data_IF_440379256488
#
_entry.id   IF_440379256488
#
_cell.length_a   1.000
_cell.length_b   1.000
_cell.length_c   1.000
_cell.angle_alpha   90.00
_cell.angle_beta   90.00
_cell.angle_gamma   90.00
#
_symmetry.space_group_name_H-M   'P 1'
#
loop_
_entity.id
_entity.type
_entity.pdbx_description
1 polymer ?
#
# COMPACT_ATOMS: atom_id res chain seq x y z
N UNK A 1 26.81 23.21 43.40
CA UNK A 1 26.76 24.02 41.94
C UNK A 1 27.03 22.49 41.09
N UNK A 2 28.47 21.67 40.99
CA UNK A 2 28.50 21.03 40.33
C UNK A 2 27.21 19.73 40.42
N UNK A 3 26.63 19.64 41.43
CA UNK A 3 25.49 18.68 41.39
C UNK A 3 23.91 19.61 40.73
N UNK A 4 24.09 20.99 40.24
CA UNK A 4 23.70 21.65 39.56
C UNK A 4 23.43 21.73 37.91
N UNK A 5 25.20 21.27 37.72
CA UNK A 5 24.96 21.66 36.54
C UNK A 5 25.00 20.21 35.99
N UNK A 6 25.59 19.50 36.48
CA UNK A 6 25.40 17.22 36.12
C UNK A 6 23.88 17.43 36.20
N UNK A 7 22.79 17.67 36.85
CA UNK A 7 21.46 17.59 37.03
C UNK A 7 20.57 18.72 35.44
N UNK A 8 21.23 19.83 34.92
CA UNK A 8 21.25 20.38 34.04
C UNK A 8 21.95 19.85 32.62
N UNK A 9 22.90 19.17 32.72
CA UNK A 9 23.03 18.08 31.30
C UNK A 9 22.28 16.45 31.59
N UNK A 10 22.09 16.45 32.58
CA UNK A 10 21.19 15.07 32.50
C UNK A 10 19.80 15.56 31.84
N UNK A 11 19.19 16.76 32.72
CA UNK A 11 17.59 16.96 31.74
C UNK A 11 17.72 17.63 30.38
N UNK A 12 18.88 18.16 29.80
CA UNK A 12 19.45 18.15 28.08
C UNK A 12 19.83 16.46 27.78
N UNK A 13 20.00 15.93 28.36
CA UNK A 13 20.54 14.57 27.95
C UNK A 13 19.32 13.30 27.81
N UNK A 14 18.15 13.90 28.52
CA UNK A 14 17.11 12.81 28.26
C UNK A 14 15.95 12.82 27.24
N UNK A 15 15.57 12.13 26.87
CA UNK A 15 14.22 12.16 25.64
C UNK A 15 13.31 12.93 26.33
N UNK A 16 12.29 13.38 25.57
CA UNK A 16 11.56 14.52 25.31
C UNK A 16 10.44 14.34 25.78
N UNK A 17 10.10 12.73 25.04
CA UNK A 17 9.00 11.94 25.51
C UNK A 17 10.01 10.16 25.45
N UNK A 18 8.74 9.49 26.73
CA UNK A 18 9.82 8.37 27.08
C UNK A 18 8.40 7.24 27.65
N UNK A 19 8.21 6.52 26.98
CA UNK A 19 7.50 5.44 27.60
C UNK A 19 7.83 4.74 28.76
N UNK A 20 8.48 4.46 28.81
CA UNK A 20 9.33 4.13 30.08
C UNK A 20 9.13 4.73 31.09
N UNK A 21 8.34 6.43 31.35
CA UNK A 21 8.20 7.33 32.72
C UNK A 21 6.69 6.74 32.78
N UNK A 22 6.92 5.78 34.10
CA UNK A 22 5.64 5.40 34.93
C UNK A 22 4.42 7.07 35.09
N UNK A 23 5.18 8.32 34.66
CA UNK A 23 4.28 9.89 34.90
C UNK A 23 3.11 9.87 33.52
N UNK A 24 3.87 9.36 32.81
CA UNK A 24 2.53 9.38 31.46
C UNK A 24 1.39 8.46 31.60
N UNK A 25 0.18 9.62 31.09
CA UNK A 25 -1.13 9.16 31.41
C UNK A 25 -1.27 8.79 30.25
N UNK A 26 -3.32 7.87 30.18
CA UNK A 26 -3.82 7.55 29.51
C UNK A 26 -4.21 8.15 28.16
N UNK A 27 -4.39 9.87 28.59
CA UNK A 27 -4.45 10.56 27.90
C UNK A 27 -3.02 10.98 26.50
N UNK A 28 -2.08 10.70 27.26
CA UNK A 28 -0.58 10.90 26.58
C UNK A 28 -0.14 9.60 25.97
N UNK A 29 -1.04 8.27 26.20
CA UNK A 29 -1.13 7.57 24.95
C UNK A 29 -1.91 7.68 24.22
N UNK A 30 -3.26 7.95 24.04
CA UNK A 30 -4.12 8.20 23.30
C UNK A 30 -3.75 9.36 21.88
N UNK A 31 -3.21 10.57 22.84
CA UNK A 31 -2.37 11.67 21.98
C UNK A 31 -1.43 11.48 21.12
N UNK A 32 -0.37 10.39 21.62
CA UNK A 32 0.53 10.26 20.85
C UNK A 32 0.52 9.15 19.68
N UNK A 33 0.23 7.99 20.48
CA UNK A 33 -0.05 6.81 19.43
C UNK A 33 -1.43 6.49 18.94
N UNK A 34 -2.66 7.17 19.25
CA UNK A 34 -4.14 6.52 19.15
C UNK A 34 -4.31 5.47 19.62
N UNK A 35 -3.73 5.01 20.91
CA UNK A 35 -4.50 3.81 21.33
C UNK A 35 -4.55 3.80 23.53
N UNK A 36 -5.28 2.92 24.03
CA UNK A 36 -5.16 3.52 25.55
C UNK A 36 -3.62 2.79 25.83
N UNK A 37 -3.32 3.17 26.88
CA UNK A 37 -2.57 2.45 27.59
C UNK A 37 -2.39 0.84 27.80
N UNK A 38 -3.69 0.67 27.89
CA UNK A 38 -3.72 -0.92 27.81
C UNK A 38 -3.74 -1.42 26.75
N UNK A 39 -4.26 -0.95 25.60
CA UNK A 39 -4.00 -1.39 23.84
C UNK A 39 -2.83 -1.45 23.38
N UNK A 40 -2.17 -0.82 23.71
CA UNK A 40 -0.63 -0.35 24.10
C UNK A 40 0.63 -1.47 24.73
N UNK A 41 0.15 -1.58 25.74
CA UNK A 41 0.79 -2.76 26.08
C UNK A 41 0.60 -4.06 25.81
N UNK A 42 -1.04 -4.48 25.56
CA UNK A 42 -1.85 -5.68 25.33
C UNK A 42 -0.76 -5.80 23.57
N UNK A 43 -0.80 -4.70 22.76
CA UNK A 43 0.15 -4.91 21.55
C UNK A 43 1.68 -5.06 21.75
N UNK A 44 2.19 -4.20 22.76
CA UNK A 44 3.67 -4.82 22.98
C UNK A 44 3.99 -6.43 23.71
N UNK A 45 3.31 -6.93 24.54
CA UNK A 45 3.73 -8.38 24.98
C UNK A 45 3.49 -9.09 23.41
N UNK A 46 2.24 -8.70 22.66
CA UNK A 46 2.72 -10.12 21.97
C UNK A 46 4.13 -9.73 20.86
N UNK A 47 4.70 -8.77 20.69
CA UNK A 47 5.71 -8.68 20.13
C UNK A 47 7.40 -8.38 20.90
N UNK A 48 7.19 -8.22 22.25
CA UNK A 48 8.20 -7.91 23.18
C UNK A 48 9.11 -8.93 23.14
N UNK A 49 9.01 -10.29 22.98
CA UNK A 49 10.21 -11.30 23.27
C UNK A 49 10.84 -10.93 21.97
N UNK A 50 11.14 -10.78 20.53
CA UNK A 50 11.26 -9.97 20.08
C UNK A 50 12.23 -9.55 19.61
N UNK A 51 11.63 -8.10 20.33
CA UNK A 51 12.20 -6.83 20.04
C UNK A 51 12.98 -6.39 21.12
N UNK A 52 14.20 -6.26 20.84
CA UNK A 52 15.42 -6.14 21.71
C UNK A 52 15.41 -4.11 21.87
N UNK A 53 16.09 -4.01 23.21
CA UNK A 53 16.75 -2.57 23.33
C UNK A 53 18.14 -2.39 22.95
N UNK A 54 18.19 -1.36 22.67
CA UNK A 54 19.61 -0.66 22.26
C UNK A 54 20.06 0.02 23.33
N UNK A 55 21.50 0.96 22.98
CA UNK A 55 21.92 1.78 23.40
C UNK A 55 21.23 3.34 23.34
N UNK A 56 20.19 3.37 22.44
CA UNK A 56 19.48 4.43 22.04
C UNK A 56 18.10 4.61 21.87
N UNK A 57 17.32 3.36 22.53
CA UNK A 57 16.00 3.37 22.71
C UNK A 57 15.84 1.75 23.19
N UNK A 58 14.51 2.03 24.14
CA UNK A 58 14.11 0.72 24.72
C UNK A 58 13.33 -0.09 23.95
N UNK A 59 12.53 -1.19 24.00
CA UNK A 59 11.97 -1.80 23.17
C UNK A 59 10.72 -1.48 23.29
N UNK A 60 9.92 -0.52 24.21
CA UNK A 60 8.57 0.15 24.69
C UNK A 60 8.71 1.08 23.76
N UNK A 61 9.88 1.91 23.57
CA UNK A 61 10.27 3.31 22.78
C UNK A 61 10.07 3.00 21.79
N UNK A 62 10.38 1.51 20.96
CA UNK A 62 10.28 1.28 19.86
C UNK A 62 9.32 1.33 18.92
N UNK A 63 8.32 0.48 19.64
CA UNK A 63 6.69 0.65 19.50
C UNK A 63 5.99 1.73 19.36
N UNK A 64 6.16 2.49 20.49
CA UNK A 64 6.07 4.08 20.57
C UNK A 64 6.36 4.96 19.23
N UNK A 65 7.70 4.66 19.07
CA UNK A 65 8.49 5.08 17.72
C UNK A 65 7.52 4.72 16.30
N UNK A 66 7.47 3.43 16.01
CA UNK A 66 6.25 3.03 15.46
C UNK A 66 5.20 3.83 15.16
N UNK A 67 3.51 3.57 16.52
CA UNK A 67 2.95 4.02 16.56
C UNK A 67 2.65 5.56 16.53
N UNK A 68 3.74 6.59 17.00
CA UNK A 68 3.99 7.43 16.68
C UNK A 68 4.12 8.44 15.20
N UNK A 69 4.72 7.21 14.70
CA UNK A 69 4.60 7.77 12.94
C UNK A 69 3.72 7.40 12.23
N UNK A 70 2.78 6.70 12.32
CA UNK A 70 1.17 6.09 12.06
C UNK A 70 -0.10 7.30 12.59
N UNK A 71 0.44 7.47 13.81
CA UNK A 71 -0.68 8.46 14.38
C UNK A 71 -0.51 10.10 13.56
N UNK A 72 1.35 10.70 13.89
CA UNK A 72 1.29 11.84 13.19
C UNK A 72 1.82 12.52 12.21
N UNK A 73 2.09 11.23 11.47
CA UNK A 73 2.85 11.45 10.25
C UNK A 73 4.28 12.05 10.54
N UNK A 74 4.72 12.50 11.57
CA UNK A 74 5.97 13.37 11.69
C UNK A 74 7.39 12.51 10.80
N UNK A 75 8.18 13.29 10.91
CA UNK A 75 9.39 12.55 9.79
C UNK A 75 10.18 11.99 10.77
N UNK A 76 11.09 11.25 10.31
CA UNK A 76 11.86 10.27 11.33
C UNK A 76 12.90 11.41 11.55
N UNK A 77 13.09 12.53 11.53
CA UNK A 77 13.93 13.47 11.74
C UNK A 77 13.29 14.11 13.51
N UNK A 78 12.16 14.43 12.72
CA UNK A 78 11.28 15.04 14.23
C UNK A 78 11.55 13.78 15.49
N UNK A 79 10.77 12.71 14.91
CA UNK A 79 10.90 11.72 15.99
C UNK A 79 12.00 11.25 16.35
N UNK A 80 13.10 11.13 15.92
CA UNK A 80 14.59 10.92 16.55
C UNK A 80 14.74 12.12 17.56
N UNK A 81 14.33 13.55 17.51
CA UNK A 81 14.78 14.37 17.78
C UNK A 81 13.51 14.29 19.38
N UNK A 82 12.56 13.65 19.08
CA UNK A 82 11.65 13.49 20.15
C UNK A 82 12.02 12.55 21.02
N UNK A 83 12.94 11.54 20.83
CA UNK A 83 13.04 10.77 21.54
C UNK A 83 14.72 10.60 22.00
N UNK A 84 15.61 11.98 21.95
CA UNK A 84 16.81 12.60 22.08
C UNK A 84 17.54 11.52 21.25
N UNK A 85 17.83 10.53 20.46
CA UNK A 85 18.31 9.45 19.46
C UNK A 85 19.39 10.02 19.43
N UNK A 86 20.81 9.34 20.38
CA UNK A 86 22.29 9.90 19.53
C UNK A 86 22.23 9.52 18.56
N UNK A 87 23.59 10.56 18.08
CA UNK A 87 23.95 10.96 16.84
C UNK A 87 23.95 12.42 16.18
N UNK A 88 24.18 12.46 15.33
CA UNK A 88 24.04 13.67 14.13
C UNK A 88 22.88 13.36 13.68
N UNK A 89 22.32 14.82 12.81
CA UNK A 89 20.67 14.53 12.19
C UNK A 89 20.49 13.42 11.27
N UNK A 90 21.24 12.86 10.96
CA UNK A 90 21.06 11.82 10.03
C UNK A 90 21.40 10.55 10.42
N UNK A 91 21.98 10.24 11.27
CA UNK A 91 22.57 8.84 11.90
C UNK A 91 21.23 8.76 13.17
N UNK A 92 20.55 10.37 13.45
CA UNK A 92 19.04 10.29 14.68
C UNK A 92 18.15 9.70 13.47
N UNK A 93 17.75 10.11 12.69
CA UNK A 93 16.83 9.86 11.34
C UNK A 93 16.89 8.51 11.08
N UNK A 94 18.29 8.10 11.01
CA UNK A 94 18.15 6.54 10.13
C UNK A 94 17.65 5.40 11.48
N UNK A 95 18.29 5.63 12.73
CA UNK A 95 17.87 5.26 13.88
C UNK A 95 16.23 5.22 14.06
N UNK A 96 15.66 6.36 14.21
CA UNK A 96 14.46 6.21 14.18
C UNK A 96 13.77 5.48 13.32
N UNK A 97 14.02 5.39 11.83
CA UNK A 97 13.27 4.90 11.06
C UNK A 97 13.63 3.15 10.84
N UNK A 98 14.79 2.34 11.79
CA UNK A 98 15.48 0.93 11.91
C UNK A 98 14.58 0.65 12.81
N UNK A 99 14.12 1.92 13.93
CA UNK A 99 12.80 1.51 15.23
C UNK A 99 11.76 0.89 14.27
N UNK A 100 11.35 1.84 13.40
CA UNK A 100 10.04 1.78 12.92
C UNK A 100 9.72 0.06 11.97
N UNK A 101 10.90 0.38 11.32
CA UNK A 101 10.80 -0.97 10.48
C UNK A 101 11.27 -2.43 11.41
N UNK A 102 11.70 -2.42 12.26
CA UNK A 102 11.90 -3.47 13.14
C UNK A 102 10.51 -3.87 13.59
N UNK A 103 9.93 -2.70 14.14
CA UNK A 103 8.59 -2.87 14.78
C UNK A 103 7.51 -3.32 13.68
N UNK A 104 7.69 -3.16 12.58
CA UNK A 104 6.34 -3.41 11.51
C UNK A 104 7.21 -4.47 10.83
N UNK A 105 8.27 -5.07 10.63
CA UNK A 105 8.69 -6.76 10.24
C UNK A 105 8.43 -7.77 11.41
N UNK A 106 8.18 -7.33 12.55
CA UNK A 106 7.55 -7.70 13.94
C UNK A 106 6.13 -8.08 14.18
N UNK A 107 5.46 -6.93 13.89
CA UNK A 107 4.04 -7.17 13.70
C UNK A 107 3.64 -8.11 12.44
N UNK A 108 4.60 -7.81 11.10
CA UNK A 108 3.92 -8.83 10.07
C UNK A 108 3.85 -10.56 10.42
N UNK A 109 5.22 -10.22 11.22
CA UNK A 109 5.19 -12.12 11.23
C UNK A 109 4.88 -12.16 12.34
N UNK A 110 4.17 -11.55 13.46
CA UNK A 110 4.06 -12.07 14.97
C UNK A 110 2.63 -11.77 15.05
N UNK A 111 1.83 -10.94 14.62
CA UNK A 111 0.94 -10.48 14.86
C UNK A 111 -0.39 -10.32 13.93
N UNK A 112 -0.03 -9.61 12.31
CA UNK A 112 -0.82 -9.32 11.15
C UNK A 112 -1.60 -11.09 11.18
N UNK A 113 -0.50 -12.04 11.12
CA UNK A 113 -1.73 -13.33 10.19
C UNK A 113 -2.51 -13.73 11.68
N UNK A 114 -2.42 -13.30 12.42
CA UNK A 114 -3.42 -13.50 14.10
C UNK A 114 -4.59 -13.04 13.60
N UNK A 115 -4.77 -11.55 13.19
CA UNK A 115 -6.08 -11.00 13.58
C UNK A 115 -6.12 -10.37 11.63
N UNK A 116 -6.04 -10.41 10.75
CA UNK A 116 -5.81 -9.73 9.72
C UNK A 116 -5.41 -10.79 8.61
N UNK A 117 -6.28 -11.03 7.20
CA UNK A 117 -6.06 -11.65 6.14
C UNK A 117 -7.43 -12.95 6.35
N UNK A 118 -7.78 -13.65 5.54
CA UNK A 118 -9.69 -14.43 5.59
C UNK A 118 -8.86 -15.96 6.74
N UNK A 119 -7.73 -16.53 6.79
CA UNK A 119 -7.59 -17.26 7.25
C UNK A 119 -7.18 -17.13 8.88
N UNK A 120 -7.68 -15.89 9.50
CA UNK A 120 -7.73 -15.69 10.84
C UNK A 120 -8.92 -15.88 11.42
N UNK A 121 -10.15 -16.15 11.02
CA UNK A 121 -11.39 -16.25 11.32
C UNK A 121 -11.87 -17.05 10.70
N UNK A 122 -12.56 -18.23 11.13
CA UNK A 122 -13.72 -19.26 10.45
C UNK A 122 -15.03 -18.59 9.78
N UNK A 123 -15.35 -19.28 9.52
CA UNK A 123 -17.17 -19.24 8.33
C UNK A 123 -17.88 -19.07 9.39
N UNK A 124 -17.77 -20.01 10.86
CA UNK A 124 -18.56 -20.06 11.92
C UNK A 124 -18.54 -18.65 12.74
N UNK A 125 -17.55 -18.23 13.15
CA UNK A 125 -17.28 -16.83 13.50
C UNK A 125 -17.91 -15.46 12.98
N UNK A 126 -17.51 -15.50 11.67
CA UNK A 126 -17.98 -14.78 10.73
C UNK A 126 -19.80 -14.42 10.80
N UNK A 127 -20.16 -15.67 10.72
CA UNK A 127 -21.16 -15.50 10.61
C UNK A 127 -22.13 -14.77 11.85
N UNK A 128 -21.01 -14.56 13.11
CA UNK A 128 -21.63 -13.92 14.74
C UNK A 128 -21.48 -12.55 13.81
N UNK A 129 -20.53 -11.92 13.09
CA UNK A 129 -20.37 -10.67 12.55
C UNK A 129 -21.73 -9.82 11.84
N UNK A 130 -22.20 -10.82 11.48
CA UNK A 130 -23.37 -10.41 10.94
C UNK A 130 -25.03 -9.84 11.55
N UNK A 131 -25.23 -8.36 11.79
CA UNK A 131 -25.79 -7.46 12.12
C UNK A 131 -27.66 -7.84 12.18
N UNK A 132 -28.58 -7.64 12.64
CA UNK A 132 -29.24 -7.84 12.77
C UNK A 132 -30.40 -7.45 11.59
N UNK A 133 -29.90 -6.60 11.23
CA UNK A 133 -30.29 -5.80 9.51
C UNK A 133 -29.55 -6.77 8.31
N UNK A 134 -28.60 -7.17 8.31
CA UNK A 134 -27.80 -8.13 7.21
C UNK A 134 -28.48 -9.47 7.23
N UNK A 135 -28.83 -10.05 8.24
CA UNK A 135 -29.77 -11.43 8.86
C UNK A 135 -31.08 -11.20 8.00
N UNK A 136 -31.76 -9.72 8.30
CA UNK A 136 -33.05 -10.06 7.98
C UNK A 136 -33.14 -9.56 6.25
N UNK A 137 -32.41 -9.02 5.84
CA UNK A 137 -32.13 -8.55 4.26
C UNK A 137 -31.39 -10.01 3.60
N UNK A 138 -30.63 -10.83 3.80
CA UNK A 138 -29.97 -11.95 3.47
C UNK A 138 -29.95 -13.17 3.93
N UNK A 139 -30.22 -13.26 4.84
CA UNK A 139 -29.99 -14.10 5.96
C UNK A 139 -29.15 -14.93 6.66
N UNK A 140 -29.02 -16.02 7.41
CA UNK A 140 -27.49 -16.52 8.04
C UNK A 140 -26.59 -16.79 7.78
N UNK A 141 -26.16 -16.96 6.60
CA UNK A 141 -25.05 -17.15 5.84
C UNK A 141 -23.97 -16.06 5.67
N UNK A 142 -22.87 -16.17 6.13
CA UNK A 142 -21.50 -15.37 6.24
C UNK A 142 -21.78 -14.29 5.04
N UNK A 143 -22.09 -12.41 5.17
CA UNK A 143 -21.92 -11.70 4.82
C UNK A 143 -20.55 -11.04 4.67
N UNK A 144 -19.97 -10.92 3.22
CA UNK A 144 -18.41 -9.67 3.31
C UNK A 144 -19.40 -8.39 2.55
N UNK A 145 -18.62 -7.66 2.61
CA UNK A 145 -18.51 -6.31 1.99
C UNK A 145 -17.54 -5.73 1.46
N UNK A 146 -17.28 -5.63 0.42
CA UNK A 146 -15.89 -5.11 -0.72
C UNK A 146 -16.34 -3.58 -1.44
N UNK A 147 -14.93 -3.03 -0.79
CA UNK A 147 -14.75 -1.57 -0.84
C UNK A 147 -13.57 -1.41 -1.09
N UNK A 148 -13.37 -0.56 -2.34
CA UNK A 148 -12.23 0.37 -2.47
C UNK A 148 -11.64 1.58 -1.56
N UNK A 149 -10.68 1.27 -1.28
CA UNK A 149 -10.06 2.64 -0.85
C UNK A 149 -8.53 3.22 -1.33
N UNK A 150 -8.30 4.26 -1.08
CA UNK A 150 -7.28 4.82 -1.46
C UNK A 150 -6.62 5.85 -0.63
N UNK A 151 -5.20 5.54 -1.06
CA UNK A 151 -4.19 7.03 -0.01
C UNK A 151 -3.61 7.44 -1.02
N UNK A 152 -3.56 8.53 -0.87
CA UNK A 152 -2.66 9.91 -1.73
C UNK A 152 -1.61 9.42 -1.33
N UNK A 153 -0.82 9.34 -2.57
CA UNK A 153 0.62 9.74 -2.15
C UNK A 153 1.57 10.75 -2.56
N UNK A 154 2.73 10.90 -2.51
CA UNK A 154 3.52 11.48 -3.25
C UNK A 154 4.23 11.75 -5.19
N UNK A 155 3.34 12.88 -5.42
CA UNK A 155 3.89 12.97 -6.83
C UNK A 155 5.06 12.26 -7.23
N UNK A 156 5.35 10.73 -7.73
CA UNK A 156 6.49 9.53 -8.25
C UNK A 156 7.49 10.52 -9.13
N UNK A 157 8.43 10.34 -8.74
CA UNK A 157 9.70 10.87 -9.48
C UNK A 157 9.35 10.02 -10.59
N UNK A 158 9.16 8.40 -10.63
CA UNK A 158 8.94 7.89 -11.86
C UNK A 158 8.06 7.58 -12.18
N UNK A 159 7.84 7.99 -14.16
CA UNK A 159 6.55 8.66 -14.77
C UNK A 159 5.63 7.19 -14.84
N UNK A 160 6.27 6.41 -14.98
CA UNK A 160 5.34 4.75 -14.71
C UNK A 160 4.35 5.04 -13.82
N UNK A 161 5.04 4.66 -12.74
CA UNK A 161 4.71 4.63 -11.13
C UNK A 161 3.87 5.93 -10.77
N UNK A 162 4.42 7.01 -11.48
CA UNK A 162 3.04 8.62 -11.69
C UNK A 162 1.94 8.05 -12.98
N UNK A 163 1.51 7.77 -13.88
CA UNK A 163 0.81 7.58 -14.76
C UNK A 163 -0.32 6.68 -14.04
N UNK A 164 0.48 5.65 -13.46
CA UNK A 164 -0.52 4.71 -12.95
C UNK A 164 -0.85 4.80 -11.50
N UNK A 165 -0.33 5.40 -10.97
CA UNK A 165 -1.14 6.13 -9.53
C UNK A 165 -2.05 7.14 -10.00
N UNK A 166 -1.74 7.90 -11.06
CA UNK A 166 -2.74 9.50 -11.53
C UNK A 166 -4.06 8.88 -11.41
N UNK A 167 -5.19 9.06 -10.80
CA UNK A 167 -6.17 8.35 -11.09
C UNK A 167 -7.07 10.08 -11.87
N UNK A 168 -7.25 9.80 -12.56
CA UNK A 168 -8.03 11.19 -13.81
C UNK A 168 -9.14 11.64 -12.51
N UNK A 169 -9.90 10.30 -11.97
CA UNK A 169 -11.36 10.44 -11.21
C UNK A 169 -10.94 11.78 -10.27
N UNK A 170 -9.76 11.58 -9.66
CA UNK A 170 -9.51 12.38 -8.18
C UNK A 170 -8.55 13.35 -8.87
N UNK A 171 -7.90 13.02 -10.01
CA UNK A 171 -7.02 14.23 -11.00
C UNK A 171 -5.56 14.38 -9.32
N UNK A 172 -5.26 13.30 -9.15
CA UNK A 172 -3.95 13.21 -8.03
C UNK A 172 -3.57 11.94 -8.16
N UNK A 173 -2.21 11.49 -7.63
CA UNK A 173 -1.82 10.26 -7.44
C UNK A 173 -2.24 9.85 -6.01
N UNK A 174 -2.37 8.27 -6.30
CA UNK A 174 -2.84 7.61 -5.04
C UNK A 174 -2.81 6.29 -5.58
N UNK A 175 -2.51 5.46 -4.49
CA UNK A 175 -2.69 3.89 -4.35
C UNK A 175 -4.31 3.34 -3.91
N UNK A 176 -4.49 2.89 -4.45
CA UNK A 176 -5.92 1.42 -4.40
C UNK A 176 -5.68 0.33 -3.19
N UNK A 177 -6.64 0.48 -2.74
CA UNK A 177 -6.96 -1.17 -1.54
C UNK A 177 -7.93 -1.49 -1.59
N UNK A 178 -8.29 -2.91 -1.07
CA UNK A 178 -9.77 -3.74 -0.67
C UNK A 178 -9.87 -3.98 0.13
N UNK A 179 -10.46 -3.10 0.93
CA UNK A 179 -11.37 -3.54 2.11
C UNK A 179 -12.52 -4.69 1.77
N UNK A 180 -12.00 -5.92 3.22
CA UNK A 180 -12.92 -7.14 2.59
C UNK A 180 -13.60 -7.19 4.81
N UNK A 181 -14.82 -6.33 5.05
CA UNK A 181 -15.00 -6.20 6.05
C UNK A 181 -16.61 -6.94 6.35
N UNK A 182 -17.23 -7.17 7.42
CA UNK A 182 -18.38 -7.70 7.94
C UNK A 182 -19.76 -6.67 8.09
N UNK A 183 -20.65 -6.72 7.70
CA UNK A 183 -21.71 -6.00 8.37
C UNK A 183 -21.46 -5.64 9.72
N UNK A 184 -20.61 -5.82 11.02
CA UNK A 184 -20.86 -5.21 11.74
C UNK A 184 -19.55 -4.04 12.01
N UNK A 185 -18.61 -4.37 10.86
CA UNK A 185 -17.45 -3.42 10.53
C UNK A 185 -16.09 -3.58 11.03
N UNK A 186 -16.38 -5.41 11.53
CA UNK A 186 -15.04 -6.36 11.33
C UNK A 186 -14.33 -6.63 10.36
N UNK A 187 -13.54 -6.23 10.37
CA UNK A 187 -12.21 -6.39 9.22
C UNK A 187 -11.30 -8.00 8.80
N UNK A 188 -12.07 -8.43 7.69
CA UNK A 188 -11.41 -9.94 7.69
C UNK A 188 -10.20 -9.53 6.56
N UNK A 189 -10.43 -8.51 6.00
CA UNK A 189 -8.97 -8.23 5.20
C UNK A 189 -8.67 -6.90 4.64
N UNK A 190 -7.67 -6.03 4.10
CA UNK A 190 -7.35 -4.78 3.80
C UNK A 190 -5.99 -5.27 2.91
N UNK A 191 -6.51 -5.59 0.96
CA UNK A 191 -5.60 -6.22 0.21
C UNK A 191 -5.05 -4.70 -0.63
N UNK A 192 -3.62 -4.97 -0.72
CA UNK A 192 -3.11 -3.81 -1.80
C UNK A 192 -2.01 -3.40 -1.70
N UNK A 193 -0.90 -2.65 -2.09
CA UNK A 193 -1.45 -1.52 -2.67
C UNK A 193 -2.26 -1.98 -4.34
N UNK A 194 -2.87 -1.36 -4.87
CA UNK A 194 -2.96 -1.52 -6.40
C UNK A 194 -2.70 0.17 -7.36
N UNK A 195 -2.74 -0.20 -8.44
CA UNK A 195 -2.91 1.32 -9.07
C UNK A 195 -3.87 2.00 -9.13
N UNK A 196 -3.69 3.38 -8.91
CA UNK A 196 -4.75 4.36 -9.12
C UNK A 196 -5.78 3.94 -10.12
N UNK A 197 -5.26 3.80 -11.18
CA UNK A 197 -5.66 3.47 -12.38
C UNK A 197 -6.66 2.43 -13.28
N UNK A 198 -6.62 1.52 -12.09
CA UNK A 198 -7.66 0.01 -12.08
C UNK A 198 -9.04 0.74 -11.37
N UNK A 199 -9.90 -0.32 -11.68
CA UNK A 199 -11.23 -0.08 -11.38
C UNK A 199 -11.16 -1.24 -10.45
N UNK A 200 -12.72 -1.11 -9.69
CA UNK A 200 -12.67 -1.59 -8.63
C UNK A 200 -13.03 -3.33 -8.81
N UNK A 201 -13.97 -3.34 -10.22
CA UNK A 201 -14.41 -4.36 -10.69
C UNK A 201 -12.93 -5.34 -10.65
N UNK A 202 -11.72 -4.65 -11.60
CA UNK A 202 -10.40 -5.21 -12.01
C UNK A 202 -9.30 -5.33 -11.01
N UNK A 203 -9.92 -4.84 -9.41
CA UNK A 203 -8.81 -5.19 -8.60
C UNK A 203 -9.62 -6.52 -7.83
N UNK A 204 -11.03 -6.28 -7.79
CA UNK A 204 -11.63 -7.86 -7.31
C UNK A 204 -11.02 -8.87 -7.89
N UNK A 205 -11.29 -8.81 -9.20
CA UNK A 205 -10.78 -9.82 -10.11
C UNK A 205 -9.53 -10.38 -9.83
N UNK A 206 -8.35 -9.42 -9.89
CA UNK A 206 -7.16 -9.70 -9.65
C UNK A 206 -6.43 -10.72 -8.73
N UNK A 207 -7.87 -9.84 -7.18
CA UNK A 207 -8.07 -10.62 -6.30
C UNK A 207 -7.99 -11.81 -6.13
N UNK A 208 -9.19 -12.28 -6.68
CA UNK A 208 -10.21 -13.65 -6.20
C UNK A 208 -9.00 -14.69 -7.47
N UNK A 209 -8.36 -13.73 -9.10
CA UNK A 209 -7.29 -14.78 -9.60
C UNK A 209 -5.78 -15.10 -8.52
N UNK A 210 -5.49 -14.18 -7.97
CA UNK A 210 -4.36 -14.76 -7.20
C UNK A 210 -4.31 -15.19 -5.71
N UNK A 211 -5.91 -15.32 -5.04
CA UNK A 211 -5.94 -15.93 -3.46
C UNK A 211 -7.14 -16.42 -3.35
N UNK A 212 -6.74 -18.15 -3.83
CA UNK A 212 -7.30 -18.99 -4.21
C UNK A 212 -8.43 -19.26 -2.72
N UNK A 213 -7.64 -19.44 -1.40
CA UNK A 213 -8.39 -19.00 -0.76
C UNK A 213 -9.44 -18.58 -0.67
N UNK A 214 -9.24 -16.95 -0.62
CA UNK A 214 -10.36 -16.07 -0.16
C UNK A 214 -10.96 -16.30 -1.05
N UNK A 215 -10.96 -16.83 -2.63
CA UNK A 215 -11.64 -16.73 -3.56
C UNK A 215 -13.42 -18.08 -3.36
N UNK A 216 -12.42 -18.27 -2.64
CA UNK A 216 -13.56 -19.52 -2.16
C UNK A 216 -13.77 -19.75 -0.81
N UNK A 217 -13.11 -18.91 0.51
CA UNK A 217 -13.84 -19.04 1.19
C UNK A 217 -15.17 -18.67 2.32
N UNK A 218 -15.56 -18.42 1.67
CA UNK A 218 -16.92 -18.13 1.79
C UNK A 218 -18.30 -19.19 1.96
N UNK A 219 -17.40 -20.65 0.94
CA UNK A 219 -17.96 -21.87 0.45
C UNK A 219 -19.19 -21.33 -0.36
N UNK A 220 -20.36 -22.02 -0.73
CA UNK A 220 -21.70 -21.76 -1.79
C UNK A 220 -22.34 -21.06 -0.67
N UNK A 221 -22.97 -20.13 -1.13
CA UNK A 221 -24.52 -19.47 -0.96
C UNK A 221 -23.65 -18.25 0.39
N UNK A 222 -22.50 -17.64 0.62
CA UNK A 222 -22.18 -16.94 0.92
C UNK A 222 -22.57 -15.32 0.65
N UNK A 223 -22.83 -14.47 1.08
CA UNK A 223 -23.47 -13.18 0.34
C UNK A 223 -22.12 -12.24 0.23
N UNK A 224 -22.01 -11.72 -1.13
CA UNK A 224 -20.81 -10.37 -1.01
C UNK A 224 -21.85 -9.71 -1.35
N UNK A 225 -21.52 -8.04 -0.62
CA UNK A 225 -22.22 -7.28 -0.89
C UNK A 225 -21.32 -5.83 -1.52
N UNK A 226 -21.17 -5.40 -2.69
CA UNK A 226 -20.70 -4.20 -3.26
C UNK A 226 -21.27 -3.03 -3.72
N UNK A 227 -20.53 -1.98 -4.67
CA UNK A 227 -21.32 -0.97 -5.05
C UNK A 227 -21.66 -1.04 -6.48
N UNK A 228 -21.80 -0.28 -7.51
CA UNK A 228 -21.95 -0.41 -8.66
C UNK A 228 -20.65 -0.41 -9.68
N UNK A 229 -19.43 0.13 -8.63
CA UNK A 229 -17.99 -0.02 -9.62
C UNK A 229 -17.91 -1.54 -9.76
N UNK A 230 -18.33 -2.54 -9.05
CA UNK A 230 -18.16 -3.68 -9.48
C UNK A 230 -18.86 -4.78 -10.12
N UNK A 231 -19.56 -3.54 -10.85
CA UNK A 231 -21.02 -4.49 -12.11
C UNK A 231 -19.89 -5.27 -13.33
N UNK A 232 -18.66 -5.28 -13.61
CA UNK A 232 -17.98 -5.65 -14.44
C UNK A 232 -17.53 -7.22 -13.74
N UNK A 233 -17.63 -7.51 -12.50
CA UNK A 233 -17.07 -8.48 -11.69
C UNK A 233 -18.46 -9.40 -10.99
N UNK A 234 -19.11 -8.94 -11.11
CA UNK A 234 -20.55 -9.93 -10.56
C UNK A 234 -20.58 -10.97 -11.13
N UNK A 235 -20.44 -11.44 -12.40
CA UNK A 235 -20.73 -13.37 -12.57
C UNK A 235 -19.58 -13.96 -12.00
N UNK A 236 -18.78 -13.02 -12.00
CA UNK A 236 -17.34 -14.20 -11.32
C UNK A 236 -17.58 -14.33 -9.94
N UNK A 237 -18.45 -13.65 -9.10
CA UNK A 237 -18.66 -14.06 -7.80
C UNK A 237 -19.61 -14.98 -7.83
N UNK A 238 -20.60 -14.83 -9.11
CA UNK A 238 -21.40 -15.17 -8.94
C UNK A 238 -21.10 -17.04 -9.27
N UNK A 239 -20.33 -17.60 -9.68
CA UNK A 239 -19.39 -18.66 -10.70
C UNK A 239 -18.83 -19.45 -9.63
N UNK A 240 -18.44 -18.29 -8.73
CA UNK A 240 -17.67 -19.14 -7.45
C UNK A 240 -18.77 -19.29 -6.40
N UNK A 241 -20.01 -19.32 -6.44
CA UNK A 241 -21.29 -19.89 -5.80
C UNK A 241 -21.36 -18.71 -4.82
N UNK A 242 -21.41 -17.28 -4.91
CA UNK A 242 -21.94 -16.24 -4.25
C UNK A 242 -23.08 -15.78 -4.71
N UNK A 243 -23.84 -15.04 -3.69
CA UNK A 243 -25.45 -14.57 -3.70
C UNK A 243 -24.52 -12.88 -3.69
N UNK A 244 -24.44 -12.39 -4.66
CA UNK A 244 -23.71 -11.18 -4.84
C UNK A 244 -24.71 -10.17 -4.90
N UNK A 245 -25.07 -8.60 -4.38
CA UNK A 245 -25.86 -7.73 -4.00
C UNK A 245 -24.88 -6.29 -4.41
N UNK A 246 -25.82 -5.69 -4.97
CA UNK A 246 -25.16 -4.41 -5.51
C UNK A 246 -26.53 -3.50 -5.99
N UNK A 247 -25.98 -1.91 -5.59
CA UNK A 247 -27.67 -1.55 -6.21
C UNK A 247 -27.70 -1.39 -7.37
N UNK A 248 -29.26 -1.18 -8.01
CA UNK A 248 -29.62 -1.45 -9.33
C UNK A 248 -29.30 0.26 -9.77
N UNK A 249 -29.04 -0.25 -11.27
CA UNK A 249 -28.90 0.61 -12.31
C UNK A 249 -30.18 1.26 -12.63
N UNK A 250 -30.57 2.33 -13.54
CA UNK A 250 -31.58 2.97 -13.67
C UNK A 250 -31.98 2.08 -15.47
N UNK A 251 -32.90 1.50 -15.63
CA UNK A 251 -32.62 1.17 -16.82
C UNK A 251 -32.98 2.29 -18.26
N UNK A 252 -32.29 1.94 -19.36
CA UNK A 252 -32.49 2.61 -20.31
C UNK A 252 -33.61 3.44 -20.46
N UNK A 253 -33.99 4.51 -20.65
CA UNK A 253 -35.39 5.34 -21.05
C UNK A 253 -36.11 5.22 -19.81
N UNK A 254 -35.39 4.52 -18.82
CA UNK A 254 -36.66 5.04 -17.14
C UNK A 254 -36.01 6.21 -16.63
N UNK A 255 -37.26 6.89 -16.03
CA UNK A 255 -36.22 8.10 -14.80
C UNK A 255 -36.23 7.40 -13.53
N UNK A 256 -37.08 6.51 -13.29
CA UNK A 256 -37.07 6.02 -12.02
C UNK A 256 -37.01 4.60 -11.09
N UNK A 257 -36.37 4.16 -10.98
CA UNK A 257 -36.12 2.84 -10.01
C UNK A 257 -37.39 2.33 -10.06
N UNK A 258 -37.84 1.00 -9.86
CA UNK A 258 -38.90 0.28 -9.95
C UNK A 258 -38.87 0.17 -7.76
N UNK A 259 -40.12 0.05 -7.34
CA UNK A 259 -39.63 -0.50 -6.02
C UNK A 259 -39.07 -1.42 -5.23
N UNK A 260 -38.74 -2.23 -6.03
CA UNK A 260 -38.67 -3.28 -5.86
C UNK A 260 -36.52 -2.81 -5.93
N UNK A 261 -36.54 -2.72 -6.78
CA UNK A 261 -34.82 -1.86 -7.32
C UNK A 261 -34.60 -0.84 -5.72
N UNK A 262 -35.43 0.13 -5.69
CA UNK A 262 -34.95 1.11 -4.79
C UNK A 262 -34.70 0.21 -3.67
N UNK A 263 -35.66 -0.68 -3.19
CA UNK A 263 -35.40 -1.70 -1.87
C UNK A 263 -34.42 -2.39 -2.03
N UNK A 264 -33.76 -2.82 -2.61
CA UNK A 264 -33.04 -3.49 -2.96
C UNK A 264 -31.69 -3.17 -2.42
N UNK A 265 -31.75 -1.54 -3.63
CA UNK A 265 -30.30 -0.12 -3.21
C UNK A 265 -30.21 -0.03 -1.82
N UNK A 266 -31.57 0.18 -1.30
CA UNK A 266 -31.58 0.45 -0.47
C UNK A 266 -30.91 -0.73 1.22
N UNK A 267 -31.28 -1.49 0.78
CA UNK A 267 -30.05 -2.59 1.81
C UNK A 267 -29.06 -2.85 1.07
N UNK A 268 -28.64 -3.04 0.66
CA UNK A 268 -27.00 -2.68 -0.01
C UNK A 268 -26.31 -1.58 0.46
N UNK A 269 -26.95 -0.73 0.12
CA UNK A 269 -26.64 0.83 0.93
C UNK A 269 -26.24 0.38 2.52
N UNK A 270 -27.65 0.27 3.07
CA UNK A 270 -27.67 0.19 4.65
C UNK A 270 -26.76 -0.68 4.88
N UNK A 271 -26.12 -1.77 4.71
CA UNK A 271 -25.12 -2.70 5.09
C UNK A 271 -24.12 -2.21 4.80
N UNK A 272 -23.70 -1.82 3.66
CA UNK A 272 -22.39 -1.08 2.85
C UNK A 272 -22.04 0.19 4.02
N UNK A 273 -22.24 0.88 4.79
CA UNK A 273 -21.87 1.92 5.64
C UNK A 273 -21.09 1.23 6.80
N UNK A 274 -21.27 0.04 7.31
CA UNK A 274 -20.06 -0.42 8.01
C UNK A 274 -18.46 -0.17 7.37
N UNK A 275 -18.65 -0.41 5.90
CA UNK A 275 -17.20 -0.35 5.47
C UNK A 275 -16.70 1.31 5.06
N UNK A 276 -17.55 2.08 5.38
CA UNK A 276 -17.65 3.65 5.05
C UNK A 276 -17.33 4.07 6.77
N UNK A 277 -17.94 3.34 7.70
CA UNK A 277 -17.41 3.89 9.05
C UNK A 277 -15.82 3.21 9.37
N UNK A 278 -15.83 1.63 9.00
CA UNK A 278 -13.87 1.22 8.57
C UNK A 278 -13.32 2.71 8.15
N UNK A 279 -13.19 2.66 6.82
CA UNK A 279 -12.67 3.66 6.13
C UNK A 279 -12.40 5.05 6.73
N UNK A 280 -13.57 5.46 7.40
CA UNK A 280 -13.56 6.57 7.84
C UNK A 280 -12.54 6.31 9.46
N UNK A 281 -12.27 5.52 10.15
CA UNK A 281 -11.72 4.73 11.61
C UNK A 281 -10.31 5.01 10.50
N UNK A 282 -9.16 4.35 9.31
CA UNK A 282 -8.08 3.70 8.81
C UNK A 282 -7.97 5.62 8.61
N UNK A 283 -8.58 6.52 8.12
CA UNK A 283 -8.26 8.15 8.02
C UNK A 283 -8.11 8.71 9.02
N UNK A 284 -7.98 8.19 10.56
CA UNK A 284 -8.23 9.10 11.47
C UNK A 284 -6.53 9.30 12.11
N UNK A 285 -5.79 8.36 11.18
CA UNK A 285 -4.11 8.01 11.13
C UNK A 285 -3.54 8.96 9.88
N UNK A 286 -3.00 9.52 10.55
CA UNK A 286 -2.59 10.85 10.15
C UNK A 286 -2.02 10.40 8.49
N UNK A 287 -0.86 9.65 8.79
CA UNK A 287 0.04 8.65 7.66
C UNK A 287 -0.83 8.42 6.12
N UNK A 288 -2.09 7.73 6.63
CA UNK A 288 -3.25 7.53 5.43
C UNK A 288 -4.36 8.91 5.48
N UNK A 289 -4.29 10.00 6.29
CA UNK A 289 -5.32 10.99 5.71
C UNK A 289 -4.09 11.81 4.76
N UNK A 290 -3.15 12.10 5.13
CA UNK A 290 -1.80 12.81 4.44
C UNK A 290 -1.47 11.52 3.47
N UNK A 291 -0.62 12.85 2.25
CA UNK A 291 0.35 11.98 1.24
C UNK A 291 0.98 10.86 2.21
N UNK A 292 0.58 9.80 1.68
CA UNK A 292 1.94 8.56 2.20
C UNK A 292 3.31 9.38 1.28
N UNK A 293 4.57 8.98 2.24
CA UNK A 293 5.94 9.45 1.65
C UNK A 293 6.39 7.90 0.69
N UNK A 294 6.46 8.71 -0.88
CA UNK A 294 6.67 7.65 -1.63
C UNK A 294 7.83 6.05 -0.88
N UNK A 295 8.75 6.56 -0.12
CA UNK A 295 9.55 5.78 0.53
C UNK A 295 8.89 4.77 1.58
N UNK A 296 7.68 4.84 2.28
CA UNK A 296 6.95 3.96 2.42
C UNK A 296 6.47 3.17 1.14
N UNK A 297 5.59 3.04 0.31
CA UNK A 297 4.88 2.35 -0.65
C UNK A 297 6.08 1.28 -0.90
N UNK A 298 7.16 1.21 -1.05
CA UNK A 298 7.92 -0.36 -1.45
C UNK A 298 7.56 -0.93 -0.27
N UNK A 299 7.37 -0.46 1.15
CA UNK A 299 7.15 -1.13 2.33
C UNK A 299 5.35 -1.32 2.18
N UNK A 300 4.84 -1.05 1.63
CA UNK A 300 3.19 -1.56 1.15
C UNK A 300 3.25 -2.62 -0.15
N UNK A 301 3.93 -3.11 -0.51
CA UNK A 301 4.33 -4.00 -1.51
C UNK A 301 3.70 -3.80 -2.84
N UNK A 302 5.07 -3.37 -3.36
CA UNK A 302 5.13 -2.89 -4.97
C UNK A 302 4.82 -3.90 -5.82
N UNK A 303 3.87 -3.96 -6.62
CA UNK A 303 3.70 -5.18 -7.77
C UNK A 303 4.41 -4.49 -9.03
N UNK A 304 4.50 -3.20 -8.81
CA UNK A 304 5.49 -2.70 -9.79
C UNK A 304 7.24 -2.31 -10.18
N UNK A 305 7.64 -2.73 -8.92
CA UNK A 305 9.31 -3.32 -9.22
C UNK A 305 9.28 -4.64 -9.78
N UNK A 306 8.94 -5.76 -9.64
CA UNK A 306 8.31 -6.83 -9.92
C UNK A 306 8.70 -6.88 -11.34
N UNK A 307 7.47 -6.32 -11.99
CA UNK A 307 7.25 -6.22 -13.89
C UNK A 307 8.56 -5.88 -14.42
N UNK A 308 9.09 -4.67 -13.57
CA UNK A 308 10.16 -3.90 -14.54
C UNK A 308 11.31 -5.10 -14.00
N UNK A 309 11.57 -5.67 -13.48
CA UNK A 309 12.55 -6.80 -13.05
C UNK A 309 12.18 -8.08 -14.12
N UNK A 310 11.08 -8.54 -14.27
CA UNK A 310 10.56 -9.40 -15.05
C UNK A 310 10.64 -9.32 -16.81
N UNK A 311 10.70 -8.28 -16.90
CA UNK A 311 11.25 -7.34 -18.48
C UNK A 311 12.60 -7.26 -18.93
N UNK A 312 13.64 -7.31 -17.72
CA UNK A 312 14.79 -6.66 -17.48
C UNK A 312 15.83 -8.56 -17.33
N UNK A 313 15.17 -9.37 -17.01
CA UNK A 313 16.02 -10.47 -16.81
C UNK A 313 16.52 -10.94 -18.06
N UNK A 314 17.85 -11.07 -18.11
CA UNK A 314 18.55 -11.77 -19.23
C UNK A 314 18.21 -13.72 -19.46
N UNK A 315 18.85 -14.15 -20.34
CA UNK A 315 18.16 -15.93 -20.67
C UNK A 315 18.51 -16.49 -19.56
N UNK A 316 19.65 -16.22 -18.68
CA UNK A 316 20.12 -16.77 -17.56
C UNK A 316 19.62 -16.37 -16.23
N UNK A 317 18.29 -15.55 -16.22
CA UNK A 317 17.62 -15.10 -15.07
C UNK A 317 18.25 -14.05 -14.10
N UNK A 318 19.39 -13.62 -14.99
CA UNK A 318 19.88 -12.55 -13.95
C UNK A 318 19.66 -11.13 -14.76
N UNK A 319 19.77 -10.02 -13.36
CA UNK A 319 19.62 -8.38 -14.24
C UNK A 319 21.06 -7.92 -14.09
N UNK A 320 21.17 -7.20 -15.52
CA UNK A 320 22.66 -7.00 -15.78
C UNK A 320 22.98 -5.73 -15.20
N UNK A 321 24.37 -6.43 -14.20
CA UNK A 321 24.73 -5.17 -12.63
C UNK A 321 26.46 -5.39 -12.96
N UNK A 322 26.92 -4.06 -13.45
CA UNK A 322 27.59 -3.73 -13.55
C UNK A 322 28.82 -3.23 -12.55
N UNK A 323 30.02 -3.63 -12.36
CA UNK A 323 30.83 -2.36 -11.17
C UNK A 323 32.03 -1.00 -12.36
N UNK A 324 31.44 -0.04 -11.46
CA UNK A 324 32.07 1.22 -12.36
C UNK A 324 34.13 0.98 -12.52
N UNK A 325 34.43 0.81 -13.68
CA UNK A 325 35.86 0.57 -13.90
C UNK A 325 36.80 1.41 -12.97
N UNK A 326 36.67 2.40 -12.42
CA UNK A 326 37.43 3.28 -11.54
C UNK A 326 36.87 3.58 -9.81
N UNK A 327 36.21 2.73 -9.36
CA UNK A 327 35.48 2.70 -8.14
C UNK A 327 34.81 1.58 -7.83
N UNK A 328 35.06 0.72 -6.79
CA UNK A 328 34.18 -0.18 -6.14
C UNK A 328 33.61 -0.08 -5.28
N UNK A 329 32.62 1.29 -5.25
CA UNK A 329 31.18 1.55 -4.49
C UNK A 329 30.01 1.99 -5.61
N UNK A 330 30.19 2.01 -6.94
CA UNK A 330 28.83 2.46 -7.79
C UNK A 330 29.00 1.42 -8.79
N UNK A 331 27.20 0.44 -8.38
CA UNK A 331 27.00 0.05 -10.12
C UNK A 331 26.46 0.87 -10.85
N UNK A 332 26.44 -0.09 -12.57
CA UNK A 332 25.99 0.32 -13.46
C UNK A 332 25.08 -0.23 -14.00
N UNK A 333 24.02 -0.07 -14.35
CA UNK A 333 22.86 -1.31 -14.96
C UNK A 333 22.16 -0.34 -15.81
N UNK A 334 22.38 -0.87 -17.20
CA UNK A 334 21.94 -0.54 -18.34
C UNK A 334 20.35 -1.07 -18.05
N UNK A 335 19.48 -0.31 -18.83
CA UNK A 335 17.85 -0.69 -18.98
C UNK A 335 17.47 -0.45 -20.63
N UNK A 336 16.68 -1.57 -20.86
CA UNK A 336 16.20 -0.90 -22.06
C UNK A 336 15.03 -0.69 -22.32
N UNK A 337 14.54 0.68 -22.62
CA UNK A 337 13.52 1.41 -22.82
C UNK A 337 12.49 0.42 -23.79
N UNK A 338 11.07 0.51 -22.83
CA UNK A 338 10.43 -0.03 -22.75
C UNK A 338 9.31 0.42 -24.65
N UNK A 339 9.40 1.66 -24.70
CA UNK A 339 9.20 2.84 -25.88
C UNK A 339 10.25 2.78 -26.80
N UNK A 340 11.24 1.77 -26.95
CA UNK A 340 12.13 1.96 -27.95
C UNK A 340 12.98 0.85 -27.77
N UNK A 341 13.10 0.01 -29.00
CA UNK A 341 14.43 -0.42 -28.84
C UNK A 341 15.70 -0.13 -29.36
N UNK A 342 15.80 1.28 -29.53
CA UNK A 342 16.92 1.67 -30.01
C UNK A 342 17.63 2.24 -28.75
N UNK A 343 16.46 2.56 -27.48
CA UNK A 343 17.25 3.55 -26.31
C UNK A 343 17.49 2.70 -25.37
N UNK A 344 19.22 2.92 -24.92
CA UNK A 344 19.01 2.19 -23.14
C UNK A 344 19.13 3.59 -22.41
N UNK A 345 18.80 3.37 -21.06
CA UNK A 345 18.92 4.55 -20.47
C UNK A 345 20.18 3.70 -19.24
N UNK A 346 21.08 4.38 -18.71
CA UNK A 346 22.26 4.51 -17.73
C UNK A 346 21.64 4.40 -16.63
N UNK A 347 21.96 3.42 -15.67
CA UNK A 347 21.60 3.80 -13.76
C UNK A 347 22.82 3.45 -13.44
N UNK A 348 22.80 4.25 -12.62
CA UNK A 348 24.12 4.46 -11.40
C UNK A 348 23.55 4.40 -10.32
N UNK A 349 23.94 3.51 -9.01
CA UNK A 349 23.65 2.95 -7.94
C UNK A 349 25.04 3.69 -7.09
N UNK A 350 25.64 4.55 -6.13
CA UNK A 350 26.35 4.57 -5.52
C UNK A 350 26.20 3.99 -4.04
N UNK A 351 26.49 2.82 -3.92
CA UNK A 351 26.55 1.95 -2.68
C UNK A 351 27.14 1.76 -1.54
N UNK A 352 26.84 1.76 0.03
CA UNK A 352 28.01 1.26 0.98
C UNK A 352 27.74 0.17 1.24
N UNK A 353 28.68 -0.64 1.63
CA UNK A 353 28.58 -2.06 2.17
C UNK A 353 28.63 -1.20 4.38
N UNK A 354 28.54 0.09 4.73
CA UNK A 354 28.75 0.18 5.97
C UNK A 354 27.93 1.72 6.03
N UNK A 355 26.58 1.11 6.78
CA UNK A 355 25.91 2.39 6.67
C UNK A 355 24.56 2.26 5.65
N UNK A 356 23.76 3.56 5.20
CA UNK A 356 23.05 3.29 4.07
C UNK A 356 23.48 2.29 3.50
N UNK A 357 22.94 1.21 2.77
CA UNK A 357 23.58 0.52 1.66
C UNK A 357 23.19 1.52 0.20
N UNK A 358 22.46 2.35 0.10
CA UNK A 358 22.17 3.39 -1.21
C UNK A 358 22.72 4.93 -0.58
N UNK A 359 23.75 5.70 -1.29
CA UNK A 359 24.28 6.93 -0.58
C UNK A 359 23.90 7.45 -1.62
N UNK A 360 23.60 7.16 -3.35
CA UNK A 360 23.22 8.38 -4.11
C UNK A 360 22.95 7.08 -5.40
N UNK A 361 21.72 8.04 -6.09
CA UNK A 361 21.39 7.18 -7.37
C UNK A 361 21.56 8.31 -8.34
N UNK A 362 21.29 7.84 -9.65
CA UNK A 362 21.21 8.95 -10.83
C UNK A 362 21.11 7.89 -12.26
N UNK A 363 19.88 8.22 -12.91
CA UNK A 363 19.51 7.51 -14.35
C UNK A 363 19.02 8.28 -15.34
N UNK A 364 19.90 8.14 -16.58
CA UNK A 364 19.48 8.93 -18.14
C UNK A 364 18.32 9.14 -18.47
N UNK A 365 16.88 8.45 -17.38
CA UNK A 365 15.80 8.48 -18.18
C UNK A 365 15.57 9.56 -17.98
N UNK A 366 14.29 10.25 -18.98
CA UNK A 366 13.54 11.36 -18.55
C UNK A 366 13.42 11.88 -16.99
N UNK A 367 12.85 10.50 -16.09
CA UNK A 367 12.34 10.59 -14.91
C UNK A 367 13.82 10.32 -13.77
N UNK A 368 14.80 10.54 -14.25
CA UNK A 368 16.14 10.00 -13.07
C UNK A 368 17.06 11.97 -13.01
N UNK A 369 16.56 12.56 -14.58
CA UNK A 369 17.38 13.80 -13.90
C UNK A 369 16.64 14.90 -13.01
N UNK A 370 15.05 14.63 -13.45
CA UNK A 370 14.20 15.70 -12.78
C UNK A 370 13.72 15.54 -11.42
N UNK A 371 13.84 14.48 -10.53
CA UNK A 371 12.85 13.97 -9.36
C UNK A 371 13.55 13.98 -7.78
N UNK A 372 13.02 13.93 -6.89
CA UNK A 372 13.34 14.12 -5.76
C UNK A 372 12.79 12.82 -5.10
N UNK A 373 13.87 11.66 -5.43
CA UNK A 373 13.90 10.13 -5.54
C UNK A 373 13.71 9.14 -6.27
N UNK A 374 13.53 8.09 -6.01
CA UNK A 374 14.30 6.91 -7.36
C UNK A 374 13.62 6.76 -8.66
N UNK A 375 13.80 6.89 -9.68
CA UNK A 375 12.99 6.59 -10.41
C UNK A 375 12.58 4.68 -10.74
N UNK A 376 11.67 4.47 -11.47
CA UNK A 376 11.07 3.01 -11.58
C UNK A 376 13.14 1.46 -11.81
N UNK A 377 13.84 2.16 -12.64
CA UNK A 377 14.70 1.87 -12.72
C UNK A 377 15.86 1.72 -11.83
N UNK A 378 16.25 2.36 -10.81
CA UNK A 378 16.60 2.30 -9.87
C UNK A 378 16.33 1.70 -8.94
N UNK A 379 14.54 1.95 -8.56
CA UNK A 379 13.99 0.82 -7.62
C UNK A 379 13.62 -0.69 -8.01
N UNK A 380 13.83 -0.99 -9.61
CA UNK A 380 13.80 -2.06 -10.03
C UNK A 380 15.24 -3.14 -10.04
N UNK A 381 16.18 -2.03 -9.43
CA UNK A 381 17.58 -2.70 -9.45
C UNK A 381 17.93 -3.12 -8.02
N UNK A 382 17.29 -1.86 -7.45
CA UNK A 382 17.57 -2.06 -6.13
C UNK A 382 16.62 -3.37 -5.50
N UNK A 383 15.45 -3.84 -5.95
CA UNK A 383 14.40 -4.78 -5.38
C UNK A 383 14.97 -5.89 -5.91
N UNK A 384 15.60 -6.03 -7.51
CA UNK A 384 16.13 -7.38 -7.83
C UNK A 384 17.49 -7.77 -6.44
N UNK A 385 18.57 -6.54 -6.62
CA UNK A 385 19.74 -6.87 -5.79
C UNK A 385 19.65 -7.11 -4.06
N UNK A 386 18.75 -6.94 -3.72
CA UNK A 386 18.10 -6.44 -2.08
C UNK A 386 17.15 -8.15 -1.64
N UNK A 387 16.63 -7.56 -3.06
CA UNK A 387 15.21 -9.66 -2.74
C UNK A 387 15.07 -10.26 -3.61
N UNK A 388 14.83 -10.31 -4.85
CA UNK A 388 15.18 -11.02 -5.69
C UNK A 388 15.50 -11.95 -6.14
N UNK A 389 16.93 -11.86 -6.19
CA UNK A 389 18.30 -12.75 -6.38
C UNK A 389 18.11 -13.14 -4.89
N UNK A 390 17.98 -13.04 -3.88
CA UNK A 390 18.37 -14.08 -2.73
C UNK A 390 16.92 -15.09 -2.61
N UNK A 391 16.10 -15.20 -2.68
CA UNK A 391 14.75 -15.47 -3.12
C UNK A 391 14.40 -16.30 -4.01
N UNK A 392 15.19 -16.73 -4.84
CA UNK A 392 14.78 -17.45 -6.13
C UNK A 392 13.28 -17.56 -6.60
N UNK A 393 13.29 -15.57 -7.18
CA UNK A 393 12.44 -15.43 -8.18
C UNK A 393 12.33 -15.84 -9.30
N UNK A 394 11.41 -16.31 -9.43
CA UNK A 394 10.89 -17.41 -11.02
C UNK A 394 9.49 -15.60 -11.53
N UNK A 395 10.49 -15.54 -13.02
CA UNK A 395 9.32 -15.10 -13.74
C UNK A 395 8.04 -15.24 -14.34
N UNK A 396 6.93 -14.86 -14.50
CA UNK A 396 5.58 -14.97 -14.91
C UNK A 396 5.92 -15.69 -16.14
N UNK A 397 5.66 -17.20 -16.28
CA UNK A 397 5.68 -17.67 -17.76
C UNK A 397 4.39 -17.02 -18.94
N UNK A 398 3.71 -16.35 -18.54
CA UNK A 398 2.60 -16.05 -19.01
C UNK A 398 2.43 -14.53 -19.96
N UNK A 399 3.27 -13.75 -19.53
CA UNK A 399 3.55 -12.32 -19.88
C UNK A 399 3.75 -12.04 -21.32
N UNK A 400 4.72 -12.61 -21.50
CA UNK A 400 5.72 -12.48 -23.06
C UNK A 400 4.60 -12.72 -24.12
N UNK A 401 3.90 -13.67 -24.26
CA UNK A 401 2.93 -13.61 -24.87
C UNK A 401 1.30 -12.85 -25.56
N UNK A 402 0.95 -12.32 -24.48
CA UNK A 402 -0.01 -11.36 -24.20
C UNK A 402 0.43 -9.97 -24.92
N UNK A 403 1.81 -9.40 -24.55
CA UNK A 403 2.17 -8.55 -25.50
C UNK A 403 2.48 -8.54 -26.63
N UNK A 404 2.83 -9.68 -27.16
CA UNK A 404 3.54 -9.76 -28.29
C UNK A 404 2.51 -10.16 -29.32
N UNK A 405 1.09 -10.22 -28.90
CA UNK A 405 0.13 -10.60 -29.70
C UNK A 405 -0.59 -9.63 -29.56
N UNK A 406 -0.90 -8.60 -28.48
CA UNK A 406 -1.19 -6.97 -28.31
C UNK A 406 -0.86 -6.40 -29.28
N UNK A 407 1.07 -6.19 -29.62
CA UNK A 407 1.87 -5.42 -30.80
C UNK A 407 1.54 -5.83 -31.87
N UNK A 408 1.44 -7.30 -32.30
CA UNK A 408 1.18 -8.15 -33.56
C UNK A 408 0.18 -7.75 -34.15
N UNK A 409 -0.84 -7.38 -33.18
CA UNK A 409 -2.29 -7.04 -33.87
C UNK A 409 -2.47 -5.53 -34.18
N UNK A 410 -1.79 -4.62 -33.81
CA UNK A 410 -1.22 -3.30 -34.00
C UNK A 410 -0.32 -2.87 -35.70
N UNK A 411 0.30 -3.73 -35.53
CA UNK A 411 0.75 -3.53 -37.29
C UNK A 411 -0.14 -3.93 -37.70
N UNK A 412 -1.31 -4.62 -38.18
CA UNK A 412 -2.02 -4.93 -39.09
C UNK A 412 -2.94 -3.89 -39.35
N UNK A 413 -3.16 -2.87 -38.47
CA UNK A 413 -4.46 -1.77 -38.62
C UNK A 413 -4.25 -0.50 -39.21
N UNK A 414 -2.94 -0.35 -39.47
CA UNK A 414 -2.74 1.26 -39.94
C UNK A 414 -2.01 1.33 -41.70
N UNK A 415 -2.71 0.94 -42.24
CA UNK A 415 -2.89 1.42 -43.38
C UNK A 415 -4.38 1.70 -43.54
N UNK A 416 -4.40 3.15 -43.82
CA UNK A 416 -5.49 4.24 -44.32
C UNK A 416 -5.57 5.24 -43.68
N UNK A 417 -4.63 6.34 -44.41
CA UNK A 417 -5.30 7.57 -44.74
C UNK A 417 -5.27 9.00 -43.70
N UNK A 418 -4.35 9.96 -43.90
CA UNK A 418 -4.04 11.28 -43.62
C UNK A 418 -5.53 12.07 -44.09
N UNK A 419 -5.53 12.95 -43.05
CA UNK A 419 -5.40 14.13 -42.87
C UNK A 419 -6.09 15.28 -42.08
N UNK A 420 -5.46 16.03 -41.91
CA UNK A 420 -5.82 17.57 -41.12
C UNK A 420 -7.22 18.03 -40.22
N UNK A 421 -7.33 18.43 -39.29
CA UNK A 421 -7.26 19.94 -38.80
C UNK A 421 -7.77 20.22 -37.58
N UNK A 422 -6.78 20.92 -36.87
CA UNK A 422 -6.84 21.70 -35.69
C UNK A 422 -8.53 22.72 -35.89
N UNK A 423 -9.20 22.42 -35.01
CA UNK A 423 -10.39 23.42 -34.32
C UNK A 423 -10.00 23.40 -32.89
N UNK A 424 -9.90 24.74 -32.40
CA UNK A 424 -10.15 25.45 -31.02
C UNK A 424 -11.93 25.19 -31.45
N UNK A 425 -12.38 25.20 -29.93
CA UNK A 425 -13.07 25.69 -29.22
C UNK A 425 -14.03 24.57 -27.97
N UNK A 426 -14.68 25.12 -26.79
CA UNK A 426 -15.01 26.18 -26.24
C UNK A 426 -15.15 25.44 -24.79
N UNK A 427 -14.67 26.47 -23.76
CA UNK A 427 -15.31 25.94 -22.33
C UNK A 427 -16.63 25.91 -22.06
N UNK A 428 -17.18 24.68 -21.65
CA UNK A 428 -18.93 25.32 -21.17
C UNK A 428 -18.77 24.55 -19.96
N UNK A 429 -18.89 25.40 -18.97
CA UNK A 429 -19.25 25.43 -17.34
C UNK A 429 -20.40 24.43 -17.51
N UNK A 430 -20.71 23.57 -16.21
CA UNK A 430 -21.82 23.01 -15.65
C UNK A 430 -21.78 22.85 -14.29
N UNK A 431 -22.57 24.15 -13.67
CA UNK A 431 -22.91 23.56 -12.26
C UNK A 431 -24.15 22.07 -11.65
#
# INVERSE_FOLDING_TARGET
>A
MNDIFSFFDELRSSPRLDFDDSSLTNEDYEAWTGWSEEQFNDMFKEISVYLRSSSNRTSLNALAIFWIKIKTNLSFRQIGSLFNISGNSDTRRLRAADAFDSVRELFIKYFVSKHLGIGHITIDDAKIHNTAYSKEFFGNESTLIWDGTYFFIGKSSSHSVNRSAYGGQKKRHYVKFMSIVHPDDYVSDVIGPFQGTLNDASIAEEILATNNALATWLGSNGHIIVDRGFRDVIETFQDLGYETHMPSFLKKGEKQHSTIDMNNSRMCTKIRWSVEAFHGRLKKWRIFQDKIHNLLIPKLKIKLARTYVEEHLDQEGDYTVELDANTDNILRCPIQSRHSNAVKYKSWIQYSLSGDPIIAWYCTCPGGAVTIGACAHIVSIVWYLSYARHHHFEPSKGRRRIQQAIMERIVVGEDDDMDDKDQEEEDDDWH
#
